data_IF_320071725509
#
_entry.id   IF_320071725509
#
_cell.length_a   1.000
_cell.length_b   1.000
_cell.length_c   1.000
_cell.angle_alpha   90.00
_cell.angle_beta   90.00
_cell.angle_gamma   90.00
#
_symmetry.space_group_name_H-M   'P 1'
#
loop_
_entity.id
_entity.type
_entity.pdbx_description
1 polymer ?
#
# COMPACT_ATOMS: atom_id res chain seq x y z
N UNK A 1 19.92 -10.92 9.12
CA UNK A 1 19.66 -10.05 8.54
C UNK A 1 18.26 -9.75 9.06
N UNK A 2 17.65 -9.14 9.95
CA UNK A 2 16.47 -8.81 9.85
C UNK A 2 15.02 -9.16 9.25
N UNK A 3 14.31 -10.59 9.80
CA UNK A 3 13.37 -10.84 9.41
C UNK A 3 12.50 -9.99 11.06
N UNK A 4 12.32 -8.61 10.42
CA UNK A 4 11.56 -8.14 11.70
C UNK A 4 10.39 -9.11 11.73
N UNK A 5 10.08 -9.27 13.27
CA UNK A 5 8.80 -9.86 13.72
C UNK A 5 7.16 -8.73 12.86
N UNK A 6 6.89 -10.05 11.67
CA UNK A 6 5.38 -9.13 11.26
C UNK A 6 4.26 -9.75 12.34
N UNK A 7 4.35 -8.62 12.89
CA UNK A 7 3.40 -8.43 13.93
C UNK A 7 1.85 -8.14 13.28
N UNK A 8 1.00 -9.14 12.50
CA UNK A 8 -0.16 -9.59 12.22
C UNK A 8 -0.97 -9.12 10.66
N UNK A 9 0.10 -8.21 10.07
CA UNK A 9 -0.38 -7.74 8.75
C UNK A 9 -1.38 -8.52 7.80
N UNK A 10 -3.00 -8.58 7.46
CA UNK A 10 -3.47 -9.79 7.31
C UNK A 10 -3.37 -9.91 5.92
N UNK A 11 -2.93 -9.51 5.19
CA UNK A 11 -2.18 -9.69 3.83
C UNK A 11 -0.98 -9.13 3.24
N UNK A 12 0.28 -9.89 2.40
CA UNK A 12 1.60 -9.45 2.16
C UNK A 12 1.92 -8.47 1.71
N UNK A 13 0.90 -8.16 0.93
CA UNK A 13 0.71 -6.46 -0.04
C UNK A 13 0.92 -5.74 0.85
N UNK A 14 -0.01 -5.60 2.20
CA UNK A 14 0.16 -4.47 3.00
C UNK A 14 1.49 -4.17 3.81
N UNK A 15 2.85 -5.50 3.46
CA UNK A 15 3.68 -5.11 4.02
C UNK A 15 4.86 -4.36 3.26
N UNK A 16 4.40 -4.21 1.90
CA UNK A 16 5.23 -4.14 0.66
C UNK A 16 5.40 -2.35 0.89
N UNK A 17 6.50 -1.43 0.55
CA UNK A 17 6.81 0.33 0.51
C UNK A 17 4.99 0.34 0.26
N UNK A 18 5.26 1.69 1.36
CA UNK A 18 4.04 2.54 1.07
C UNK A 18 3.84 3.54 -0.31
N UNK A 19 2.86 3.88 -1.37
CA UNK A 19 2.84 4.70 -2.29
C UNK A 19 3.86 4.40 -3.37
N UNK A 20 4.50 3.35 -3.75
CA UNK A 20 4.87 3.36 -4.36
C UNK A 20 4.55 3.49 -6.35
N UNK A 21 4.95 4.97 -6.57
CA UNK A 21 4.37 5.63 -7.81
C UNK A 21 4.55 4.92 -9.00
N UNK A 22 5.83 4.18 -9.08
CA UNK A 22 6.41 3.90 -10.60
C UNK A 22 6.95 4.60 -11.48
N UNK A 23 7.24 4.30 -12.45
CA UNK A 23 7.97 5.30 -13.73
C UNK A 23 7.46 5.62 -14.65
N UNK A 24 5.68 5.40 -15.05
CA UNK A 24 5.01 5.96 -15.82
C UNK A 24 4.61 6.93 -15.76
N UNK A 25 3.69 7.66 -16.60
CA UNK A 25 3.49 9.59 -16.51
C UNK A 25 1.93 9.67 -16.47
N UNK A 26 1.07 8.65 -15.97
CA UNK A 26 -0.10 9.33 -15.52
C UNK A 26 -0.57 9.41 -14.06
N UNK A 27 -1.63 9.66 -13.50
CA UNK A 27 -1.43 10.58 -12.83
C UNK A 27 -3.18 9.87 -11.46
N UNK A 28 -3.10 8.51 -11.38
CA UNK A 28 -4.20 7.98 -10.70
C UNK A 28 -4.13 8.04 -8.97
N UNK A 29 -5.56 8.53 -9.21
CA UNK A 29 -5.71 8.59 -7.13
C UNK A 29 -5.46 7.30 -6.22
N UNK A 30 -5.10 6.53 -5.97
CA UNK A 30 -4.92 4.96 -5.00
C UNK A 30 -4.80 5.55 -3.72
N UNK A 31 -5.01 4.54 -3.42
CA UNK A 31 -5.05 3.89 -2.13
C UNK A 31 -3.43 3.52 -1.58
N UNK A 32 -2.64 3.40 -0.44
CA UNK A 32 -1.70 2.57 -0.14
C UNK A 32 -1.77 2.66 1.53
N UNK A 33 -1.51 1.50 2.06
CA UNK A 33 -1.10 1.51 3.73
C UNK A 33 0.35 1.54 4.11
N UNK A 34 -0.03 2.31 5.31
CA UNK A 34 1.34 2.61 5.72
C UNK A 34 1.08 2.11 7.11
N UNK A 35 2.19 0.71 7.52
CA UNK A 35 1.99 0.24 8.33
C UNK A 35 2.76 0.76 9.53
N UNK A 36 3.52 2.09 9.51
CA UNK A 36 3.56 2.59 11.29
C UNK A 36 2.65 3.43 11.61
N UNK A 37 1.79 3.74 10.67
CA UNK A 37 0.29 4.38 11.09
C UNK A 37 -0.72 3.63 11.40
N UNK A 38 -0.91 2.51 10.89
CA UNK A 38 -1.93 1.41 10.65
C UNK A 38 -3.30 2.31 10.17
N UNK A 39 -2.99 2.99 8.41
CA UNK A 39 -3.65 3.59 8.13
C UNK A 39 -3.53 3.74 6.33
N UNK A 40 -4.94 3.69 5.92
CA UNK A 40 -4.62 4.00 4.23
C UNK A 40 -4.83 5.75 4.24
N UNK A 41 -3.50 5.46 3.42
CA UNK A 41 -3.48 7.33 2.95
C UNK A 41 -3.50 7.02 1.52
N UNK A 42 -4.12 8.45 0.89
CA UNK A 42 -3.99 8.60 -0.48
C UNK A 42 -2.42 8.65 -1.06
N UNK A 43 -2.28 8.19 -2.28
CA UNK A 43 -0.75 8.56 -2.98
C UNK A 43 -1.41 8.19 -4.64
N UNK A 44 -0.27 9.45 -5.81
CA UNK A 44 -0.01 8.66 -6.90
C UNK A 44 0.41 7.71 -7.70
N UNK A 45 -0.61 7.34 -8.14
CA UNK A 45 0.50 5.47 -8.73
C UNK A 45 0.32 6.18 -10.52
N UNK A 46 1.53 6.32 -11.11
CA UNK A 46 2.11 6.49 -12.32
C UNK A 46 1.51 5.71 -12.97
N UNK A 47 1.18 4.54 -13.04
CA UNK A 47 -0.08 3.37 -14.04
C UNK A 47 1.13 2.05 -14.45
N UNK A 48 2.40 2.18 -14.44
CA UNK A 48 3.15 0.87 -14.30
C UNK A 48 4.21 0.65 -12.89
N UNK A 49 4.38 -0.06 -12.94
CA UNK A 49 5.86 -0.32 -12.03
C UNK A 49 5.48 -0.31 -10.71
N UNK A 50 4.35 -0.22 -10.22
CA UNK A 50 4.44 0.20 -8.71
C UNK A 50 4.29 -1.39 -8.25
N UNK A 51 4.28 -1.09 -6.96
CA UNK A 51 3.41 -2.46 -6.06
C UNK A 51 2.03 -2.96 -5.65
N UNK A 52 2.26 -3.95 -4.79
CA UNK A 52 0.72 -4.72 -4.52
C UNK A 52 -0.38 -3.81 -3.37
N UNK A 53 0.78 -2.77 -3.14
CA UNK A 53 0.12 -2.06 -1.64
C UNK A 53 -1.19 -0.36 -2.71
N UNK A 54 -1.50 -0.97 -3.23
CA UNK A 54 -2.07 0.31 -4.57
C UNK A 54 -3.43 -0.69 -4.36
N UNK A 55 -4.57 0.06 -3.68
CA UNK A 55 -6.01 0.16 -4.15
C UNK A 55 -6.62 0.91 -4.49
N UNK A 56 -7.96 1.03 -5.10
CA UNK A 56 -8.44 1.30 -5.55
C UNK A 56 -9.58 2.65 -4.44
N UNK A 57 -10.06 2.14 -3.52
CA UNK A 57 -11.22 2.71 -2.68
C UNK A 57 -9.98 2.54 -1.28
N UNK A 58 -10.85 3.79 -0.08
CA UNK A 58 -9.75 3.44 1.18
C UNK A 58 -10.24 2.20 1.48
N UNK A 59 -11.50 1.78 1.38
CA UNK A 59 -12.28 0.53 2.14
C UNK A 59 -11.74 -0.74 1.80
N UNK A 60 -11.26 -0.70 0.03
CA UNK A 60 -10.38 -1.75 0.36
C UNK A 60 -8.84 -2.33 0.70
N UNK A 61 -8.28 -0.75 0.96
CA UNK A 61 -7.39 -0.81 1.56
C UNK A 61 -7.23 -1.21 3.08
N UNK A 62 -8.55 -0.30 3.45
CA UNK A 62 -9.05 -0.57 5.61
C UNK A 62 -8.86 -2.17 5.41
N UNK A 63 -9.82 -2.53 4.68
CA UNK A 63 -10.58 -4.51 4.77
C UNK A 63 -9.41 -5.38 4.97
N UNK A 64 -8.53 -5.17 3.57
CA UNK A 64 -7.07 -5.82 3.46
C UNK A 64 -6.47 -5.50 4.88
N UNK A 65 -5.99 -4.37 5.07
CA UNK A 65 -4.62 -4.14 5.32
C UNK A 65 -4.85 -3.89 7.46
N UNK A 66 -6.13 -3.22 7.43
CA UNK A 66 -6.17 -2.89 8.67
C UNK A 66 -6.22 -3.69 9.98
N UNK A 67 -5.97 -4.12 10.47
CA UNK A 67 -6.24 -5.22 12.00
C UNK A 67 -7.90 -5.49 12.67
#
# INVERSE_FOLDING_TARGET
>A
MLAACLAAVKHPSCAESTGERGDCRAMHKKWTYHPNSNQCIRFFYSGCHGNSNNFDTQEECEQRCRF
#
